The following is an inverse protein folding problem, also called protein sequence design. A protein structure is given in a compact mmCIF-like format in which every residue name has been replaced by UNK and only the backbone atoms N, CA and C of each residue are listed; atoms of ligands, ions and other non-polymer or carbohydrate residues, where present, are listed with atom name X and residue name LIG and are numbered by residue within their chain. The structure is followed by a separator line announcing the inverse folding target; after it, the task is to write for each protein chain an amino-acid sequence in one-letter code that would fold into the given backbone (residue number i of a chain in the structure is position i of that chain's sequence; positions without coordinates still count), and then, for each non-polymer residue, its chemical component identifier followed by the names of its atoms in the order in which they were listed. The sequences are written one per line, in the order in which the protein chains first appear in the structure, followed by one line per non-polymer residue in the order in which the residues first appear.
data_IF_878846884212
#
_entry.id   IF_878846884212
#
_cell.length_a   1.000
_cell.length_b   1.000
_cell.length_c   1.000
_cell.angle_alpha   90.00
_cell.angle_beta   90.00
_cell.angle_gamma   90.00
#
_symmetry.space_group_name_H-M   'P 1'
#
loop_
_entity.id
_entity.type
_entity.pdbx_description
1 polymer ?
#
# COMPACT_ATOMS: atom_id res chain seq x y z
N UNK A 1 -10.53 -4.69 12.49
CA UNK A 1 -9.27 -3.65 11.52
C UNK A 1 -8.76 -2.82 11.76
N UNK A 2 -7.34 -3.11 11.54
CA UNK A 2 -6.34 -2.14 11.39
C UNK A 2 -6.96 -0.61 11.27
N UNK A 3 -5.82 0.40 12.60
CA UNK A 3 -5.93 1.86 11.81
C UNK A 3 -5.04 1.78 10.68
N UNK A 4 -5.47 2.93 10.01
CA UNK A 4 -4.73 3.59 8.90
C UNK A 4 -3.58 4.62 8.89
N UNK A 5 -2.53 4.76 9.15
CA UNK A 5 -1.66 5.77 9.28
C UNK A 5 -0.93 6.23 8.31
N UNK A 6 -0.78 7.10 7.15
CA UNK A 6 0.26 7.97 6.35
C UNK A 6 1.49 8.21 6.46
N UNK A 7 2.56 7.98 6.17
CA UNK A 7 3.72 9.20 6.77
C UNK A 7 3.41 9.88 5.00
N UNK A 8 4.40 11.42 5.65
CA UNK A 8 3.43 12.35 4.75
C UNK A 8 4.36 11.85 3.59
N UNK A 9 5.58 11.56 3.39
CA UNK A 9 5.90 11.22 2.06
C UNK A 9 5.14 10.00 0.87
N UNK A 10 4.59 8.96 1.69
CA UNK A 10 3.77 8.18 0.97
C UNK A 10 2.21 9.05 0.56
N UNK A 11 1.71 9.95 1.43
CA UNK A 11 0.66 10.72 0.88
C UNK A 11 1.28 11.61 -0.73
N UNK A 12 2.51 12.01 -0.10
CA UNK A 12 2.79 13.26 -1.83
C UNK A 12 3.02 12.35 -3.11
N UNK A 13 3.34 10.63 -2.95
CA UNK A 13 3.91 9.67 -3.86
C UNK A 13 2.82 9.14 -4.34
N UNK A 14 1.46 8.94 -3.62
CA UNK A 14 0.13 8.68 -4.04
C UNK A 14 -0.20 9.63 -5.21
N UNK A 15 0.01 10.97 -4.24
CA UNK A 15 -0.67 11.81 -5.30
C UNK A 15 -0.20 12.15 -6.81
N UNK A 16 1.87 11.46 -6.91
CA UNK A 16 1.76 11.50 -8.41
C UNK A 16 1.56 10.28 -9.17
N UNK A 17 0.61 9.62 -9.22
CA UNK A 17 -0.16 8.46 -9.46
C UNK A 17 -1.25 9.12 -10.37
N UNK A 18 -1.51 8.74 -11.46
CA UNK A 18 -2.72 8.40 -12.40
C UNK A 18 -4.33 8.40 -11.12
N UNK A 19 -4.89 8.73 -11.93
CA UNK A 19 -6.59 8.47 -11.03
C UNK A 19 -6.83 7.09 -10.95
N UNK A 20 -6.88 6.55 -11.37
CA UNK A 20 -7.09 5.06 -11.81
C UNK A 20 -6.14 4.59 -10.88
N UNK A 21 -5.27 4.44 -11.19
CA UNK A 21 -3.88 3.92 -10.02
C UNK A 21 -3.78 4.54 -8.28
N UNK A 22 -4.23 5.71 -8.44
CA UNK A 22 -4.92 6.08 -7.04
C UNK A 22 -5.49 5.51 -6.19
N UNK A 23 -6.89 5.36 -6.72
CA UNK A 23 -8.20 4.01 -6.61
C UNK A 23 -8.29 2.89 -6.53
N UNK A 24 -6.66 2.23 -6.85
CA UNK A 24 -6.69 1.04 -6.90
C UNK A 24 -5.61 0.81 -5.27
N UNK A 25 -4.41 1.73 -5.43
CA UNK A 25 -3.96 1.91 -4.21
C UNK A 25 -4.62 2.07 -2.91
N UNK A 26 -5.43 3.12 -3.18
CA UNK A 26 -5.91 3.41 -1.67
C UNK A 26 -6.96 1.89 -1.54
N UNK A 27 -7.62 1.30 -2.21
CA UNK A 27 -8.30 -0.08 -2.69
C UNK A 27 -7.54 -0.78 -1.87
N UNK A 28 -6.08 -1.55 -2.20
CA UNK A 28 -5.45 -2.39 -1.83
C UNK A 28 -5.05 -1.78 0.07
N UNK A 29 -5.03 -0.87 0.01
CA UNK A 29 -4.65 -0.06 1.27
C UNK A 29 -5.31 -0.27 2.37
N UNK A 30 -6.56 -0.53 2.41
CA UNK A 30 -7.87 -1.07 2.76
C UNK A 30 -8.16 -2.28 3.16
N UNK A 31 -7.59 -2.91 2.03
CA UNK A 31 -7.81 -4.31 2.35
C UNK A 31 -6.76 -5.11 2.87
N UNK A 32 -5.56 -4.54 3.00
CA UNK A 32 -3.90 -4.72 3.94
C UNK A 32 -4.82 -3.91 5.70
N UNK A 33 -5.61 -3.57 5.44
CA UNK A 33 -6.28 -2.92 7.52
C UNK A 33 -7.33 -3.98 7.56
N UNK A 34 -7.43 -5.48 6.84
CA UNK A 34 -8.42 -6.34 7.27
C UNK A 34 -7.25 -7.08 7.49
N UNK A 35 -5.87 -7.35 6.54
CA UNK A 35 -4.75 -8.64 7.23
C UNK A 35 -3.83 -7.94 7.11
N UNK A 36 -2.73 -7.61 7.65
CA UNK A 36 -1.94 -6.59 7.69
C UNK A 36 -0.63 -7.33 7.13
N UNK A 37 -0.46 -8.56 7.50
CA UNK A 37 0.75 -9.28 7.67
C UNK A 37 0.64 -10.32 6.37
N UNK A 38 -0.53 -9.82 5.41
CA UNK A 38 -0.17 -10.95 3.99
C UNK A 38 0.76 -10.62 3.06
N UNK A 39 1.40 -9.47 3.15
CA UNK A 39 2.58 -9.13 2.27
C UNK A 39 3.57 -10.17 2.30
N UNK A 40 4.77 -9.61 1.50
CA UNK A 40 6.12 -10.10 1.85
C UNK A 40 6.77 -9.65 3.17
N UNK A 41 7.28 -10.53 4.09
CA UNK A 41 8.19 -9.80 4.77
C UNK A 41 9.14 -9.55 4.45
N UNK A 42 9.68 -8.34 4.63
CA UNK A 42 11.32 -7.22 4.35
C UNK A 42 12.17 -7.61 5.41
N UNK A 43 12.85 -7.52 4.49
CA UNK A 43 14.92 -7.54 5.77
C UNK A 43 15.43 -6.98 5.54
N UNK A 44 16.61 -6.85 6.99
CA UNK A 44 18.04 -6.02 7.06
C UNK A 44 16.83 -4.87 7.45
N UNK A 45 17.59 -3.68 6.72
CA UNK A 45 16.58 -2.19 7.66
C UNK A 45 15.41 -2.08 7.23
N UNK A 46 14.65 -2.94 6.98
CA UNK A 46 12.94 -3.00 6.98
C UNK A 46 12.29 -4.40 7.28
N UNK A 47 13.32 -4.75 8.26
CA UNK A 47 12.63 -5.96 9.10
C UNK A 47 11.51 -5.25 10.13
N UNK A 48 10.33 -5.78 9.72
CA UNK A 48 9.62 -5.65 10.71
C UNK A 48 7.92 -4.93 9.44
N UNK A 49 8.82 -4.33 8.38
CA UNK A 49 7.77 -3.82 7.44
C UNK A 49 7.39 -5.45 6.29
N UNK A 50 6.47 -4.81 5.76
CA UNK A 50 5.84 -5.63 4.46
C UNK A 50 5.73 -5.27 3.22
N UNK A 51 5.89 -5.92 2.23
CA UNK A 51 5.63 -5.59 0.92
C UNK A 51 4.14 -6.33 0.71
N UNK A 52 3.30 -4.89 -0.55
CA UNK A 52 2.73 -6.06 -1.46
C UNK A 52 2.39 -5.02 -2.55
N UNK A 53 2.33 -5.97 -3.58
CA UNK A 53 2.56 -5.86 -4.64
C UNK A 53 1.33 -7.05 -5.70
N UNK A 54 0.92 -5.21 -6.48
CA UNK A 54 -0.22 -5.15 -7.19
C UNK A 54 -0.41 -4.87 -8.90
N UNK A 55 -1.42 -5.55 -9.63
CA UNK A 55 -1.30 -5.24 -11.36
C UNK A 55 -2.68 -4.15 -11.34
N UNK A 56 -2.38 -2.86 -12.33
CA UNK A 56 -3.14 -2.22 -12.41
C UNK A 56 -3.99 -2.49 -13.74
N UNK A 57 -4.99 -3.36 -14.04
CA UNK A 57 -5.28 -3.38 -15.68
C UNK A 57 -6.00 -2.58 -16.01
N UNK A 58 -5.23 -1.86 -16.95
CA UNK A 58 -5.77 -0.23 -17.64
C UNK A 58 -6.63 -1.10 -18.77
N UNK A 59 -8.56 -0.97 -18.53
CA UNK A 59 -9.29 -1.08 -19.57
C UNK A 59 -9.69 -0.24 -20.02
#
# INVERSE_FOLDING_TARGET
MYEIKYKRAAIKDIKKLDKAVQRTVISQIRQCAQNPDRGKTLHGNLHGLYSYGFTVRRI
#
